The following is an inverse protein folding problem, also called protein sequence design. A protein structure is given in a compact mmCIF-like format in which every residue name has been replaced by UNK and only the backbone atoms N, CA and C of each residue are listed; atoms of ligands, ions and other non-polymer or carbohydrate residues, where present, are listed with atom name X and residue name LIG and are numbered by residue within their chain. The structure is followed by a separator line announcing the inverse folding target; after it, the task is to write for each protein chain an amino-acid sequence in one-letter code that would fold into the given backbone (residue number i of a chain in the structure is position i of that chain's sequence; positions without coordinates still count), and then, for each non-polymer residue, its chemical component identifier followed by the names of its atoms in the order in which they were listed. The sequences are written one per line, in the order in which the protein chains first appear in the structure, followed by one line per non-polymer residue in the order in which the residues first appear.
data_IF_403931517470
#
_entry.id   IF_403931517470
#
_cell.length_a   1.000
_cell.length_b   1.000
_cell.length_c   1.000
_cell.angle_alpha   90.00
_cell.angle_beta   90.00
_cell.angle_gamma   90.00
#
_symmetry.space_group_name_H-M   'P 1'
#
loop_
_entity.id
_entity.type
_entity.pdbx_description
1 polymer ?
#
# COMPACT_ATOMS: atom_id res chain seq x y z
N UNK A 1 18.13 -7.82 15.95
CA UNK A 1 18.09 -6.37 15.28
C UNK A 1 16.88 -6.78 14.41
N UNK A 2 15.76 -6.18 14.39
CA UNK A 2 15.12 -5.50 13.20
C UNK A 2 15.19 -4.33 12.36
N UNK A 3 14.76 -4.66 11.17
CA UNK A 3 15.42 -3.14 10.97
C UNK A 3 15.42 -3.09 8.92
N UNK A 4 14.81 -2.04 8.38
CA UNK A 4 14.18 -2.45 7.19
C UNK A 4 15.37 -2.62 6.11
N UNK A 5 16.65 -2.72 6.83
CA UNK A 5 18.30 -2.93 5.72
C UNK A 5 18.34 -4.35 6.14
N UNK A 6 18.81 -5.06 4.80
CA UNK A 6 19.37 -6.45 5.29
C UNK A 6 20.44 -6.19 5.84
N UNK A 7 21.27 -7.05 7.03
CA UNK A 7 22.35 -7.28 7.88
C UNK A 7 23.56 -6.79 6.58
N UNK A 8 24.64 -5.82 7.28
CA UNK A 8 25.75 -6.33 5.97
C UNK A 8 26.54 -7.43 5.89
N UNK A 9 26.34 -8.33 6.73
CA UNK A 9 27.40 -9.70 6.25
C UNK A 9 25.96 -10.25 5.64
N UNK A 10 24.59 -10.18 5.59
CA UNK A 10 24.17 -10.90 4.57
C UNK A 10 24.35 -10.23 2.97
N UNK A 11 24.79 -9.27 2.33
CA UNK A 11 25.01 -8.39 1.37
C UNK A 11 26.47 -9.16 0.89
N UNK A 12 27.75 -9.51 2.14
CA UNK A 12 28.63 -9.71 2.23
C UNK A 12 28.70 -11.45 1.86
N UNK A 13 27.33 -11.77 1.94
CA UNK A 13 27.20 -13.44 1.27
C UNK A 13 27.68 -14.67 2.34
N UNK A 14 27.43 -14.28 3.83
CA UNK A 14 27.64 -15.06 5.20
C UNK A 14 26.85 -16.49 4.85
N UNK A 15 28.01 -17.03 4.74
CA UNK A 15 26.92 -18.59 4.37
C UNK A 15 25.78 -19.23 5.53
N UNK A 16 25.60 -18.45 6.98
CA UNK A 16 24.50 -18.84 7.79
C UNK A 16 23.52 -17.93 7.17
N UNK A 17 23.69 -16.57 6.59
CA UNK A 17 22.73 -15.70 6.75
C UNK A 17 21.74 -15.77 5.64
N UNK A 18 20.44 -15.99 5.46
CA UNK A 18 19.66 -16.33 4.51
C UNK A 18 18.16 -15.84 4.24
N UNK A 19 17.63 -15.80 3.25
CA UNK A 19 15.99 -15.18 3.83
C UNK A 19 15.32 -16.79 4.44
N UNK A 20 13.86 -16.28 4.90
CA UNK A 20 13.55 -16.84 5.69
C UNK A 20 12.66 -17.84 4.72
N UNK A 21 12.22 -17.62 3.37
CA UNK A 21 11.94 -18.39 2.34
C UNK A 21 12.65 -18.24 1.46
N UNK A 22 12.53 -19.71 0.61
CA UNK A 22 13.79 -19.53 -0.44
C UNK A 22 13.40 -18.92 -1.20
N UNK A 23 12.32 -18.84 -2.19
CA UNK A 23 11.40 -17.76 -2.66
C UNK A 23 10.62 -17.06 -2.09
N UNK A 24 11.42 -15.21 -1.68
CA UNK A 24 10.18 -14.67 -1.10
C UNK A 24 9.15 -14.05 -1.99
N UNK A 25 9.71 -13.96 -3.18
CA UNK A 25 8.44 -13.32 -4.26
C UNK A 25 7.39 -14.16 -4.10
N UNK A 26 7.62 -15.61 -4.57
CA UNK A 26 6.55 -16.67 -4.92
C UNK A 26 5.85 -16.62 -3.49
N UNK A 27 6.31 -16.51 -2.09
CA UNK A 27 5.72 -16.56 -0.97
C UNK A 27 5.08 -15.45 -0.76
N UNK A 28 4.93 -14.54 -1.16
CA UNK A 28 4.14 -13.15 -0.53
C UNK A 28 3.55 -13.34 -1.65
N UNK A 29 3.59 -13.85 -3.10
CA UNK A 29 2.48 -14.06 -4.41
C UNK A 29 1.48 -14.75 -3.77
N UNK A 30 1.75 -15.86 -3.08
CA UNK A 30 0.66 -16.52 -2.84
C UNK A 30 -0.48 -16.55 -1.54
N UNK A 31 0.71 -16.23 -0.87
CA UNK A 31 0.36 -15.18 0.63
C UNK A 31 -1.10 -14.14 -0.12
N UNK A 32 -0.42 -13.72 -0.74
CA UNK A 32 -2.25 -11.84 -1.59
C UNK A 32 -2.94 -13.23 -1.80
N UNK A 33 -2.78 -14.28 -3.01
CA UNK A 33 -3.14 -14.96 -3.35
C UNK A 33 -4.17 -15.40 -2.44
N UNK A 34 -4.27 -16.05 -1.54
CA UNK A 34 -4.98 -16.69 -0.29
C UNK A 34 -5.74 -15.57 0.54
N UNK A 35 -4.91 -14.36 0.75
CA UNK A 35 -5.57 -13.62 1.59
C UNK A 35 -6.38 -11.64 1.16
N UNK A 36 -5.41 -12.00 0.00
CA UNK A 36 -5.74 -10.54 -0.93
C UNK A 36 -5.44 -9.18 0.33
N UNK A 37 -4.51 -9.42 1.01
CA UNK A 37 -4.22 -8.37 2.00
C UNK A 37 -2.77 -7.86 1.19
N UNK A 38 -2.70 -6.45 1.21
CA UNK A 38 -1.39 -5.64 0.49
C UNK A 38 -1.39 -4.57 1.31
N UNK A 39 -0.13 -4.45 2.25
CA UNK A 39 0.29 -4.11 3.64
C UNK A 39 0.21 -2.51 3.03
N UNK A 40 -0.42 -2.02 3.79
CA UNK A 40 -0.44 -0.08 3.58
C UNK A 40 0.89 0.36 4.58
N UNK A 41 1.74 1.10 3.60
CA UNK A 41 3.17 1.48 4.24
C UNK A 41 2.71 3.02 4.66
N UNK A 42 2.45 3.97 3.45
CA UNK A 42 2.11 5.53 3.99
C UNK A 42 0.88 5.96 4.19
N UNK A 43 0.25 7.24 4.79
CA UNK A 43 -0.86 7.60 5.05
C UNK A 43 -1.01 9.05 4.89
N UNK A 44 -2.12 9.68 4.27
CA UNK A 44 -2.05 10.83 4.53
C UNK A 44 -2.69 11.80 5.48
N UNK A 45 -1.82 12.72 6.30
CA UNK A 45 -2.74 12.74 7.81
C UNK A 45 -3.19 15.02 7.34
N UNK A 46 -4.39 15.16 7.81
CA UNK A 46 -4.68 16.54 7.59
C UNK A 46 -4.62 16.53 8.91
N UNK A 47 -4.05 17.68 9.28
CA UNK A 47 -4.62 18.66 10.72
C UNK A 47 -6.03 18.70 11.13
N UNK A 48 -6.21 18.36 12.22
CA UNK A 48 -8.27 18.33 12.32
C UNK A 48 -8.86 19.86 12.00
N UNK A 49 -7.77 20.81 12.52
CA UNK A 49 -8.27 22.57 12.47
C UNK A 49 -8.34 22.73 11.23
N UNK A 50 -7.66 22.32 10.47
CA UNK A 50 -7.46 23.01 9.18
C UNK A 50 -8.76 21.85 8.34
N UNK A 51 -9.33 20.66 8.18
CA UNK A 51 -9.89 20.17 7.74
C UNK A 51 -11.56 20.57 8.53
N UNK A 52 -11.62 21.44 9.74
CA UNK A 52 -12.84 22.13 9.93
C UNK A 52 -12.81 23.46 9.44
N UNK A 53 -11.74 24.45 9.19
CA UNK A 53 -11.43 25.30 8.35
C UNK A 53 -12.03 25.42 7.12
N UNK A 54 -11.68 24.07 6.38
CA UNK A 54 -11.68 23.80 5.17
C UNK A 54 -12.66 22.15 4.79
N UNK A 55 -14.11 22.18 5.36
CA UNK A 55 -14.60 20.93 4.75
C UNK A 55 -14.36 20.10 3.74
N UNK A 56 -13.72 20.62 2.79
CA UNK A 56 -13.98 20.02 1.02
C UNK A 56 -12.24 19.57 1.29
N UNK A 57 -11.40 20.06 1.78
CA UNK A 57 -9.82 19.60 1.84
C UNK A 57 -9.39 18.35 1.53
N UNK A 58 -9.99 17.49 2.34
CA UNK A 58 -9.94 16.32 2.80
C UNK A 58 -10.37 14.93 1.45
N UNK A 59 -11.59 15.53 0.51
CA UNK A 59 -11.65 14.84 -0.46
C UNK A 59 -10.83 15.58 -1.49
N UNK A 60 -10.42 16.60 -1.15
CA UNK A 60 -9.82 17.05 -2.49
C UNK A 60 -8.50 16.88 -2.43
N UNK A 61 -7.79 16.20 -1.38
CA UNK A 61 -6.38 15.67 -1.75
C UNK A 61 -6.72 14.07 -1.81
N UNK A 62 -7.83 13.58 -1.62
CA UNK A 62 -8.16 12.67 -2.34
C UNK A 62 -8.00 12.02 -3.86
N UNK A 63 -8.78 12.51 -4.15
CA UNK A 63 -8.72 13.18 -5.85
C UNK A 63 -7.68 14.11 -6.62
N UNK A 64 -6.80 14.78 -5.71
CA UNK A 64 -5.18 14.99 -6.15
C UNK A 64 -4.51 13.38 -6.32
N UNK A 65 -4.52 13.14 -4.96
CA UNK A 65 -3.44 11.93 -4.96
C UNK A 65 -3.64 10.87 -6.04
N UNK A 66 -5.71 10.62 -6.00
CA UNK A 66 -5.57 9.52 -7.28
C UNK A 66 -5.35 9.98 -8.82
N UNK A 67 -5.63 11.18 -8.88
CA UNK A 67 -4.92 11.41 -10.45
C UNK A 67 -3.52 11.51 -10.39
N UNK A 68 -2.46 12.01 -9.58
CA UNK A 68 -1.57 11.56 -9.72
C UNK A 68 -0.96 10.90 -9.63
N UNK A 69 -1.46 9.50 -8.82
CA UNK A 69 -1.50 8.15 -8.71
C UNK A 69 -1.46 7.50 -10.60
N UNK A 70 -3.00 8.24 -11.07
CA UNK A 70 -2.91 7.63 -12.59
C UNK A 70 -1.95 7.76 -13.65
N UNK A 71 -1.60 8.95 -13.38
CA UNK A 71 -0.52 9.78 -13.74
C UNK A 71 1.18 8.92 -14.02
N UNK A 72 1.44 8.84 -12.70
CA UNK A 72 2.06 7.97 -12.73
C UNK A 72 2.53 6.43 -13.43
N UNK A 73 1.01 5.66 -12.86
CA UNK A 73 0.94 3.87 -13.46
C UNK A 73 0.86 4.27 -15.21
N UNK A 74 0.22 5.89 -15.90
CA UNK A 74 0.81 5.53 -16.79
C UNK A 74 1.78 5.65 -17.52
N UNK A 75 2.66 6.27 -17.12
CA UNK A 75 3.99 6.71 -17.51
C UNK A 75 4.81 5.61 -16.91
N UNK A 76 4.33 4.57 -15.97
CA UNK A 76 5.19 3.40 -16.01
C UNK A 76 4.96 2.39 -16.91
N UNK A 77 3.80 2.10 -17.67
CA UNK A 77 3.47 1.67 -18.27
C UNK A 77 3.99 2.18 -19.82
N UNK A 78 4.61 3.16 -20.04
CA UNK A 78 4.87 3.63 -21.20
C UNK A 78 6.44 2.91 -21.63
N UNK A 79 6.12 2.29 -22.83
CA UNK A 79 7.11 1.25 -23.38
C UNK A 79 8.32 2.10 -24.07
N UNK A 80 8.46 3.28 -24.00
CA UNK A 80 9.22 4.10 -25.23
C UNK A 80 10.40 4.79 -24.51
N UNK A 81 9.82 5.00 -23.21
CA UNK A 81 11.13 5.68 -21.71
C UNK A 81 10.73 5.23 -20.82
N UNK A 82 11.20 4.22 -20.14
CA UNK A 82 10.81 3.67 -18.46
C UNK A 82 11.45 4.66 -17.98
N UNK A 83 10.69 4.98 -16.78
CA UNK A 83 11.18 6.11 -15.78
C UNK A 83 11.41 4.96 -14.72
N UNK A 84 11.81 3.78 -14.61
CA UNK A 84 12.42 3.39 -13.84
C UNK A 84 14.26 2.48 -14.78
N UNK A 85 14.93 2.81 -14.16
CA UNK A 85 16.54 2.24 -14.35
C UNK A 85 16.46 0.28 -14.46
N UNK A 86 15.14 -0.13 -14.51
CA UNK A 86 15.06 -1.57 -14.23
C UNK A 86 15.16 -1.76 -15.52
N UNK A 87 16.24 -3.25 -15.54
CA UNK A 87 15.20 -4.02 -16.80
C UNK A 87 14.40 -5.03 -16.27
N UNK A 88 14.01 -5.47 -17.85
CA UNK A 88 11.97 -6.29 -17.72
C UNK A 88 11.19 -5.91 -16.88
N UNK A 89 11.21 -4.63 -16.39
CA UNK A 89 10.11 -4.17 -16.02
C UNK A 89 8.67 -4.46 -16.35
N UNK A 90 8.31 -4.23 -17.72
CA UNK A 90 6.93 -4.77 -18.64
C UNK A 90 7.17 -5.85 -17.71
N UNK A 91 7.58 -6.75 -17.73
CA UNK A 91 7.19 -8.23 -17.40
C UNK A 91 7.09 -8.20 -16.01
N UNK A 92 7.86 -7.75 -14.97
CA UNK A 92 7.01 -7.54 -13.61
C UNK A 92 5.40 -6.53 -13.59
N UNK A 93 5.72 -5.40 -14.90
CA UNK A 93 4.34 -4.69 -14.32
C UNK A 93 3.17 -5.74 -15.08
N UNK A 94 3.36 -6.94 -15.70
CA UNK A 94 2.41 -7.53 -16.43
C UNK A 94 2.03 -8.94 -15.42
N UNK A 95 3.16 -9.47 -14.63
CA UNK A 95 2.84 -10.27 -13.56
C UNK A 95 2.16 -9.45 -12.44
N UNK A 96 2.27 -8.14 -12.39
CA UNK A 96 1.78 -7.66 -10.97
C UNK A 96 0.66 -7.62 -11.05
N UNK A 97 0.27 -7.14 -12.31
CA UNK A 97 -1.21 -7.49 -13.01
C UNK A 97 -2.29 -8.01 -12.90
N UNK A 98 -1.16 -9.53 -13.85
CA UNK A 98 -2.49 -10.55 -13.21
C UNK A 98 -2.66 -11.33 -11.77
N UNK A 99 -1.87 -10.61 -11.34
CA UNK A 99 -1.72 -11.21 -9.72
C UNK A 99 -2.92 -10.48 -9.15
N UNK A 100 -2.81 -8.71 -9.11
CA UNK A 100 -3.40 -8.22 -8.14
C UNK A 100 -4.57 -6.94 -8.79
N UNK A 101 -4.52 -7.38 -10.00
CA UNK A 101 -5.38 -6.57 -10.86
C UNK A 101 -4.76 -5.59 -11.67
N UNK A 102 -5.61 -4.53 -12.10
CA UNK A 102 -4.88 -3.62 -12.63
C UNK A 102 -4.63 -2.31 -11.99
N UNK A 103 -5.88 -2.05 -10.47
CA UNK A 103 -4.98 -1.16 -9.50
C UNK A 103 -4.17 -1.87 -8.28
N UNK A 104 -2.87 -2.30 -8.63
CA UNK A 104 -2.33 -3.11 -7.47
C UNK A 104 -1.89 -1.91 -6.49
N UNK A 105 -2.00 -0.86 -6.16
CA UNK A 105 -1.84 0.40 -5.56
C UNK A 105 -3.16 0.98 -5.13
N UNK A 106 -3.90 0.89 -4.44
CA UNK A 106 -5.41 1.06 -4.02
C UNK A 106 -5.36 2.05 -3.31
N UNK A 107 -5.63 3.43 -3.65
CA UNK A 107 -5.68 4.67 -2.83
C UNK A 107 -7.41 4.78 -1.95
N UNK A 108 -7.66 5.19 -1.15
CA UNK A 108 -8.51 5.30 -0.86
C UNK A 108 -9.53 4.57 0.22
N UNK A 109 -11.07 4.50 0.75
CA UNK A 109 -11.51 4.26 1.92
C UNK A 109 -11.83 2.46 1.27
N UNK A 110 -12.83 2.44 0.47
CA UNK A 110 -13.16 1.52 0.25
C UNK A 110 -12.56 0.40 0.06
N UNK A 111 -11.61 0.25 -0.93
CA UNK A 111 -10.74 -0.35 -2.04
C UNK A 111 -9.69 -0.73 -0.47
N UNK A 112 -9.54 -0.27 0.68
CA UNK A 112 -8.77 -0.62 1.36
C UNK A 112 -9.08 -0.88 3.13
N UNK A 113 -10.86 -1.09 2.67
CA UNK A 113 -10.93 -1.28 4.13
C UNK A 113 -11.15 -2.59 5.12
N UNK A 114 -10.80 -3.43 4.18
CA UNK A 114 -10.90 -4.33 4.50
C UNK A 114 -9.52 -4.87 5.15
N UNK A 115 -7.89 -4.04 4.50
CA UNK A 115 -7.01 -4.16 4.96
C UNK A 115 -6.77 -3.47 6.23
N UNK A 116 -7.53 -2.31 6.57
CA UNK A 116 -7.58 -1.33 7.48
C UNK A 116 -8.58 -2.08 8.87
N UNK A 117 -9.50 -2.96 8.43
CA UNK A 117 -10.15 -3.88 9.51
C UNK A 117 -8.91 -5.24 9.66
N UNK A 118 -8.47 -5.49 9.27
CA UNK A 118 -7.45 -6.41 9.94
C UNK A 118 -6.47 -5.93 10.28
N UNK A 119 -5.47 -4.60 9.88
CA UNK A 119 -4.54 -4.18 10.53
C UNK A 119 -5.33 -3.96 12.08
N UNK A 120 -6.56 -3.40 12.47
CA UNK A 120 -6.99 -2.78 13.53
C UNK A 120 -7.31 -4.07 14.59
N UNK A 121 -8.02 -5.33 13.64
CA UNK A 121 -8.13 -6.62 14.87
C UNK A 121 -6.83 -6.89 15.36
N UNK A 122 -5.61 -7.24 14.56
CA UNK A 122 -4.37 -7.36 15.03
C UNK A 122 -4.01 -6.53 16.04
N UNK A 123 -3.50 -5.22 15.50
CA UNK A 123 -3.38 -3.81 16.86
C UNK A 123 -3.78 -4.09 18.13
N UNK A 124 -5.38 -4.36 18.03
CA UNK A 124 -5.75 -4.70 19.57
C UNK A 124 -5.84 -6.00 20.04
N UNK A 125 -5.48 -7.11 19.32
CA UNK A 125 -5.43 -8.34 19.72
C UNK A 125 -4.16 -8.52 20.19
N UNK A 126 -3.20 -8.00 20.06
CA UNK A 126 -1.99 -7.80 20.43
C UNK A 126 -1.35 -6.04 21.47
N UNK A 127 -2.55 -5.71 22.26
CA UNK A 127 -2.95 -5.03 22.81
C UNK A 127 -2.40 -3.46 22.62
N UNK A 128 -1.93 -3.14 21.94
CA UNK A 128 -1.95 -1.77 21.06
C UNK A 128 -2.39 -0.67 21.49
N UNK A 129 -3.80 -0.83 20.91
CA UNK A 129 -5.09 -0.45 21.40
C UNK A 129 -5.86 -0.56 22.56
N UNK A 130 -6.31 0.05 23.14
CA UNK A 130 -7.18 -0.02 24.20
C UNK A 130 -8.61 -0.65 23.93
N UNK A 131 -9.10 -0.44 22.83
CA UNK A 131 -10.55 -1.05 22.15
C UNK A 131 -10.28 -1.50 20.49
N UNK A 132 -11.48 -2.01 20.26
CA UNK A 132 -11.17 -2.40 18.76
C UNK A 132 -11.80 -1.31 18.06
N UNK A 133 -11.22 -0.39 17.37
CA UNK A 133 -11.39 0.49 16.56
C UNK A 133 -12.30 0.05 14.88
N UNK A 134 -13.02 0.57 14.27
CA UNK A 134 -13.68 0.37 13.26
C UNK A 134 -12.67 1.42 12.03
N UNK A 135 -12.30 0.85 11.07
CA UNK A 135 -12.07 1.58 9.95
C UNK A 135 -12.32 2.83 9.80
N UNK A 136 -13.81 3.32 9.75
CA UNK A 136 -14.52 4.16 9.10
C UNK A 136 -14.29 5.39 10.33
N UNK A 137 -13.94 5.51 11.44
CA UNK A 137 -13.49 6.13 12.83
C UNK A 137 -12.23 6.70 12.14
N UNK A 138 -11.21 6.17 11.48
CA UNK A 138 -10.32 6.78 11.39
C UNK A 138 -9.85 8.19 10.42
N UNK A 139 -10.99 7.99 9.59
CA UNK A 139 -11.20 8.76 8.31
C UNK A 139 -12.14 9.69 8.53
N UNK A 140 -11.81 11.03 7.96
CA UNK A 140 -12.78 12.08 7.64
C UNK A 140 -13.99 11.74 6.79
N UNK A 141 -15.16 11.84 7.28
CA UNK A 141 -15.95 11.46 6.35
C UNK A 141 -16.26 11.95 4.83
N UNK A 142 -15.64 13.01 4.72
CA UNK A 142 -15.41 13.81 3.17
C UNK A 142 -14.33 13.11 2.28
N UNK A 143 -13.83 12.24 3.01
CA UNK A 143 -12.62 11.19 2.28
C UNK A 143 -13.12 9.69 2.06
N UNK A 144 -14.35 9.46 2.45
CA UNK A 144 -14.49 8.22 2.46
C UNK A 144 -15.16 7.95 0.77
N UNK A 145 -15.87 9.05 0.30
CA UNK A 145 -16.19 9.19 -0.63
C UNK A 145 -15.23 9.37 -2.02
N UNK A 146 -15.17 8.20 -2.79
CA UNK A 146 -14.91 7.97 -4.40
C UNK A 146 -15.83 8.51 -4.96
N UNK A 147 -16.39 9.68 -5.57
CA UNK A 147 -16.94 10.23 -6.23
C UNK A 147 -16.51 9.76 -7.76
N UNK A 148 -17.17 8.70 -8.24
CA UNK A 148 -17.15 8.09 -9.68
C UNK A 148 -17.42 9.37 -10.50
N UNK A 149 -17.49 10.56 -10.75
CA UNK A 149 -17.78 11.08 -11.84
C UNK A 149 -17.62 10.50 -13.47
#
# INVERSE_FOLDING_TARGET
MIGPRAPSCFDRGHPQVKYLFEDPQKAAAEWYERRKLFPIMHTLGVRKTLAEQHPWLPGALVKAFEHSKAVALTRLSDTSATKVTLPFIEDQLRNARRLMGQDFWSYGFAENAHVVDRFLAQHHAEGLSSRRLQPAELFHPASLESFKI
#
